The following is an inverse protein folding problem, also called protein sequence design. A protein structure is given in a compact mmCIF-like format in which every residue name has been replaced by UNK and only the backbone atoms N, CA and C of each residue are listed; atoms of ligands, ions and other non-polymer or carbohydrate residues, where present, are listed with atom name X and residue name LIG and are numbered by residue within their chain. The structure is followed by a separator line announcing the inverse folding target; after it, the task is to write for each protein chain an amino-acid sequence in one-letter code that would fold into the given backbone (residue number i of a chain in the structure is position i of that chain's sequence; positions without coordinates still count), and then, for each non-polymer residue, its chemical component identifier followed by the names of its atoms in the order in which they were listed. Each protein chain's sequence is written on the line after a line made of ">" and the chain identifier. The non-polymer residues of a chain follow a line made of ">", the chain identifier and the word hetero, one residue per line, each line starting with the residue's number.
data_IF_710872040373
#
_entry.id   IF_710872040373
#
_cell.length_a   1.000
_cell.length_b   1.000
_cell.length_c   1.000
_cell.angle_alpha   90.00
_cell.angle_beta   90.00
_cell.angle_gamma   90.00
#
_symmetry.space_group_name_H-M   'P 1'
#
loop_
_entity.id
_entity.type
_entity.pdbx_description
1 polymer ?
#
# COMPACT_ATOMS: atom_id res chain seq x y z
N UNK A 1 5.40 -10.81 8.42
CA UNK A 1 4.37 -10.23 7.69
C UNK A 1 3.03 -9.59 8.65
N UNK A 2 3.45 -10.31 9.95
CA UNK A 2 2.56 -10.23 11.25
C UNK A 2 2.96 -8.53 11.70
N UNK A 3 4.15 -8.77 12.05
CA UNK A 3 4.92 -6.83 12.96
C UNK A 3 4.70 -5.59 11.22
N UNK A 4 5.22 -6.23 10.14
CA UNK A 4 4.48 -5.27 9.67
C UNK A 4 2.96 -4.54 9.27
N UNK A 5 2.17 -5.46 9.52
CA UNK A 5 0.65 -5.29 9.80
C UNK A 5 0.58 -4.54 10.81
N UNK A 6 1.32 -4.89 12.09
CA UNK A 6 1.37 -4.48 13.39
C UNK A 6 1.56 -2.83 13.26
N UNK A 7 2.97 -3.13 12.96
CA UNK A 7 3.49 -1.33 12.95
C UNK A 7 3.26 -0.58 11.86
N UNK A 8 2.72 -0.52 10.53
CA UNK A 8 2.28 0.00 9.49
C UNK A 8 0.35 0.53 9.71
N UNK A 9 -0.54 -0.66 10.31
CA UNK A 9 -1.33 -0.80 10.09
C UNK A 9 -1.98 -0.39 11.76
N UNK A 10 -2.03 -1.79 12.21
CA UNK A 10 -2.70 -1.36 13.78
C UNK A 10 -1.81 -0.72 14.56
N UNK A 11 -1.32 -0.52 15.21
CA UNK A 11 -0.78 0.18 16.17
C UNK A 11 -1.21 1.61 15.53
N UNK A 12 -0.91 2.48 14.34
CA UNK A 12 -1.70 3.88 13.95
C UNK A 12 -3.05 4.16 14.36
N UNK A 13 -3.23 3.18 13.94
CA UNK A 13 -5.36 3.23 14.36
C UNK A 13 -5.20 2.96 15.58
N UNK A 14 -4.76 2.53 16.59
CA UNK A 14 -4.63 2.34 17.82
C UNK A 14 -4.49 3.62 18.70
N UNK A 15 -3.48 4.32 17.98
CA UNK A 15 -2.73 5.26 18.60
C UNK A 15 -3.88 6.93 18.44
N UNK A 16 -4.08 6.65 16.53
CA UNK A 16 -5.42 7.58 16.16
C UNK A 16 -6.67 8.20 17.06
N UNK A 17 -7.27 6.74 16.82
CA UNK A 17 -8.30 6.13 17.93
C UNK A 17 -8.37 6.10 19.39
N UNK A 18 -7.40 6.26 19.81
CA UNK A 18 -7.57 6.11 21.81
C UNK A 18 -6.39 6.79 21.84
N UNK A 19 -5.36 7.45 21.70
CA UNK A 19 -3.88 7.92 21.86
C UNK A 19 -4.63 9.42 22.88
N UNK A 20 -5.50 10.13 22.34
CA UNK A 20 -6.30 11.28 23.18
C UNK A 20 -6.41 10.55 24.81
N UNK A 21 -7.55 9.48 24.33
CA UNK A 21 -8.02 9.23 25.69
C UNK A 21 -6.71 8.61 26.68
N UNK A 22 -5.65 8.00 26.52
CA UNK A 22 -4.41 7.89 27.11
C UNK A 22 -3.66 8.82 27.28
N UNK A 23 -3.12 9.73 26.59
CA UNK A 23 -2.11 10.29 26.82
C UNK A 23 -2.74 11.91 27.20
N UNK A 24 -3.71 12.21 26.59
CA UNK A 24 -4.61 13.70 26.45
C UNK A 24 -4.09 14.35 28.06
N UNK A 25 -4.78 13.92 29.04
CA UNK A 25 -4.67 14.06 30.39
C UNK A 25 -2.94 14.05 30.51
N UNK A 26 -2.12 13.46 30.48
CA UNK A 26 -0.70 13.65 30.73
C UNK A 26 -0.27 14.31 29.91
N UNK A 27 0.01 14.46 28.74
CA UNK A 27 0.28 15.78 27.71
C UNK A 27 -0.38 17.06 28.12
N UNK A 28 -1.66 17.34 28.36
CA UNK A 28 -2.05 18.41 28.61
C UNK A 28 -1.76 18.88 30.21
N UNK A 29 -0.79 17.81 30.97
CA UNK A 29 0.09 18.02 32.24
C UNK A 29 1.05 18.73 31.95
N UNK A 30 1.29 18.22 30.95
CA UNK A 30 3.21 18.40 31.37
C UNK A 30 3.45 19.49 30.04
N UNK A 31 2.20 19.88 29.25
CA UNK A 31 2.22 21.16 28.11
C UNK A 31 1.54 22.46 29.07
N UNK A 32 1.10 22.45 30.32
CA UNK A 32 0.64 23.45 30.56
C UNK A 32 -1.00 23.91 29.87
N UNK A 33 -1.36 22.73 29.15
CA UNK A 33 -2.81 23.24 28.08
C UNK A 33 -3.75 22.19 28.43
N UNK A 34 -5.10 22.46 27.86
CA UNK A 34 -6.41 21.27 27.98
C UNK A 34 -5.57 20.09 27.03
N UNK A 35 -6.31 18.83 27.63
CA UNK A 35 -6.76 17.60 26.85
C UNK A 35 -7.05 18.07 25.46
N UNK A 36 -7.99 18.65 25.23
CA UNK A 36 -8.50 18.70 23.58
C UNK A 36 -7.29 19.97 22.56
N UNK A 37 -6.41 20.11 23.30
CA UNK A 37 -5.79 21.13 22.45
C UNK A 37 -5.02 20.66 21.32
N UNK A 38 -5.41 21.37 20.33
CA UNK A 38 -4.85 21.09 18.68
C UNK A 38 -3.46 20.40 19.03
N UNK A 39 -2.15 21.23 20.36
CA UNK A 39 -1.64 20.80 20.53
C UNK A 39 -0.84 19.20 20.78
N UNK A 40 -2.00 18.94 21.92
CA UNK A 40 -2.05 17.46 22.14
C UNK A 40 -2.22 16.61 20.93
N UNK A 41 -3.40 16.60 20.15
CA UNK A 41 -4.16 16.43 19.05
C UNK A 41 -2.84 15.95 17.84
N UNK A 42 -2.19 17.20 18.09
CA UNK A 42 -0.73 17.02 17.15
C UNK A 42 0.25 16.36 17.46
N UNK A 43 0.52 15.58 19.26
CA UNK A 43 1.22 15.05 19.36
C UNK A 43 1.20 13.28 19.30
N UNK A 44 -0.57 13.38 19.64
CA UNK A 44 -0.70 12.12 18.98
C UNK A 44 -0.83 11.41 17.53
N UNK A 45 -0.98 12.28 16.49
CA UNK A 45 -1.08 12.25 15.48
C UNK A 45 0.78 12.21 14.66
N UNK A 46 1.73 12.70 15.31
CA UNK A 46 3.25 12.32 15.44
C UNK A 46 3.31 11.19 15.67
N UNK A 47 2.96 10.84 16.99
CA UNK A 47 2.96 9.63 17.72
C UNK A 47 2.48 8.42 16.52
N UNK A 48 1.52 8.37 16.21
CA UNK A 48 0.88 7.47 14.94
C UNK A 48 1.78 7.24 13.83
N UNK A 49 2.34 8.20 13.69
CA UNK A 49 3.20 7.82 12.01
C UNK A 49 4.59 7.73 12.33
N UNK A 50 4.91 7.87 13.66
CA UNK A 50 6.09 7.54 13.88
C UNK A 50 6.18 5.76 13.40
N UNK A 51 5.16 4.49 13.90
CA UNK A 51 5.55 3.57 13.66
C UNK A 51 5.34 3.04 12.13
N UNK A 52 4.98 3.92 11.62
CA UNK A 52 5.40 3.21 9.88
C UNK A 52 6.75 3.60 9.77
N UNK A 53 7.00 4.60 10.40
CA UNK A 53 8.68 5.40 9.74
C UNK A 53 9.44 4.85 10.30
N UNK A 54 9.08 4.38 11.56
CA UNK A 54 10.27 3.42 11.99
C UNK A 54 10.47 2.33 11.43
N UNK A 55 9.36 1.95 11.36
CA UNK A 55 9.64 0.69 11.06
C UNK A 55 9.94 0.22 9.19
N UNK A 56 9.69 1.49 8.58
CA UNK A 56 10.69 1.29 7.07
C UNK A 56 12.11 1.86 7.07
N UNK A 57 12.34 2.75 8.34
CA UNK A 57 13.67 2.96 8.59
C UNK A 57 14.56 1.60 8.77
N UNK A 58 13.74 0.91 9.97
CA UNK A 58 14.04 -0.44 10.21
C UNK A 58 14.22 -1.60 9.14
N UNK A 59 13.08 -1.88 8.56
CA UNK A 59 13.64 -2.34 7.01
C UNK A 59 14.77 -2.08 6.25
N UNK A 60 14.75 -1.31 5.66
CA UNK A 60 15.84 -0.44 4.65
C UNK A 60 17.18 -0.79 5.56
N UNK A 61 17.50 -0.41 7.21
CA UNK A 61 18.47 -0.56 7.66
C UNK A 61 18.82 -2.19 7.60
N UNK A 62 18.03 -3.06 8.08
CA UNK A 62 18.05 -4.20 7.96
C UNK A 62 18.58 -5.38 6.71
N UNK A 63 17.53 -5.04 5.88
CA UNK A 63 17.97 -5.46 4.48
C UNK A 63 18.96 -4.97 3.22
N UNK A 64 19.36 -4.19 4.14
CA UNK A 64 20.30 -3.19 3.22
C UNK A 64 20.02 -3.28 1.43
N UNK A 65 18.69 -3.40 1.48
CA UNK A 65 17.83 -3.02 -0.26
C UNK A 65 16.73 -2.27 -0.04
N UNK A 66 16.44 -1.24 -0.96
CA UNK A 66 15.53 -0.09 -0.98
C UNK A 66 14.44 -1.22 -1.10
N UNK A 67 13.19 -1.05 -0.73
CA UNK A 67 11.81 -1.58 -0.84
C UNK A 67 11.14 -0.56 -1.20
N UNK A 68 10.58 -0.21 -2.50
CA UNK A 68 9.63 0.39 -3.10
C UNK A 68 8.55 1.02 -2.72
N UNK A 69 7.56 -0.57 -1.55
CA UNK A 69 6.46 -0.71 -0.88
C UNK A 69 6.72 -0.11 0.50
N UNK A 70 7.89 0.17 0.58
CA UNK A 70 8.34 0.92 2.25
C UNK A 70 8.58 2.29 2.44
N UNK A 71 9.18 2.78 1.14
CA UNK A 71 9.71 3.87 0.84
C UNK A 71 7.93 4.76 0.59
N UNK A 72 7.38 4.35 -0.13
CA UNK A 72 5.26 4.55 -0.70
C UNK A 72 5.16 4.81 0.70
N UNK A 73 5.05 3.88 1.47
CA UNK A 73 4.16 3.60 2.98
C UNK A 73 4.92 5.02 3.61
N UNK A 74 6.61 5.25 3.69
CA UNK A 74 6.62 6.06 4.17
C UNK A 74 6.12 7.64 3.76
N UNK A 75 6.63 7.47 2.91
CA UNK A 75 5.93 8.95 2.05
C UNK A 75 4.79 8.77 2.14
N UNK A 76 3.67 7.83 2.04
CA UNK A 76 2.40 8.39 2.41
C UNK A 76 2.09 8.70 3.93
N UNK A 77 2.82 8.33 4.61
CA UNK A 77 2.53 8.71 6.63
C UNK A 77 3.43 9.90 6.28
N UNK A 78 4.19 10.38 5.98
CA UNK A 78 4.91 12.09 6.41
C UNK A 78 3.68 12.83 5.48
N UNK A 79 3.01 12.31 4.52
CA UNK A 79 1.72 13.38 3.69
C UNK A 79 0.87 13.27 4.61
N UNK A 80 0.34 12.66 5.21
CA UNK A 80 -1.10 12.46 6.49
C UNK A 80 -0.79 13.04 7.29
N UNK A 81 0.92 12.98 8.38
CA UNK A 81 1.21 13.89 9.37
C UNK A 81 1.54 15.51 8.94
N UNK A 82 2.08 16.25 7.42
CA UNK A 82 2.57 16.96 6.82
C UNK A 82 0.81 17.23 6.73
N UNK A 83 0.08 16.88 6.05
CA UNK A 83 -1.43 17.52 5.97
C UNK A 83 -2.33 17.85 7.37
N UNK A 84 -2.16 17.03 8.38
CA UNK A 84 -2.55 17.43 9.68
C UNK A 84 -1.98 17.73 10.25
N UNK A 85 -1.03 18.58 10.16
CA UNK A 85 -0.13 19.64 10.44
C UNK A 85 -0.27 21.35 9.96
N UNK A 86 -0.12 21.17 8.75
CA UNK A 86 -0.50 22.54 8.34
C UNK A 86 -1.55 23.23 8.38
N UNK A 87 -0.99 24.66 8.75
CA UNK A 87 -1.97 25.69 8.56
C UNK A 87 -3.03 25.39 7.54
N UNK A 88 -4.09 25.60 7.53
CA UNK A 88 -5.39 25.66 6.39
C UNK A 88 -5.20 24.34 5.69
N UNK A 89 -4.78 23.09 6.28
CA UNK A 89 -5.04 22.29 5.55
C UNK A 89 -6.78 21.62 5.44
N UNK A 90 -7.00 20.99 4.77
CA UNK A 90 -8.98 20.40 4.94
C UNK A 90 -9.32 19.23 4.62
N UNK A 91 -10.21 18.90 4.39
CA UNK A 91 -10.95 17.15 4.39
C UNK A 91 -10.45 17.02 2.62
N UNK A 92 -10.76 18.19 1.81
CA UNK A 92 -10.09 17.76 0.55
C UNK A 92 -8.96 17.08 -0.05
N UNK A 93 -7.96 18.20 0.51
CA UNK A 93 -6.26 18.11 0.37
C UNK A 93 -6.35 16.25 1.16
N UNK A 94 -6.67 15.92 2.77
CA UNK A 94 -6.64 14.68 2.75
C UNK A 94 -7.39 13.71 2.03
N UNK A 95 -8.24 13.81 1.76
CA UNK A 95 -8.50 12.70 0.12
C UNK A 95 -8.19 12.85 -1.16
N UNK A 96 -7.57 13.80 -1.59
CA UNK A 96 -7.02 13.62 -2.64
C UNK A 96 -5.57 13.13 -2.19
N UNK A 97 -4.95 13.36 -1.38
CA UNK A 97 -3.63 12.55 -1.11
C UNK A 97 -3.70 11.07 -0.69
N UNK A 98 -4.83 10.35 -0.29
CA UNK A 98 -5.36 9.25 -0.01
C UNK A 98 -5.61 8.11 -1.60
N UNK A 99 -6.02 9.35 -2.76
CA UNK A 99 -6.38 8.94 -3.75
C UNK A 99 -5.13 8.75 -4.51
N UNK A 100 -4.65 9.84 -4.60
CA UNK A 100 -3.49 10.17 -5.40
C UNK A 100 -2.04 9.09 -5.56
N UNK A 101 -1.92 8.33 -4.60
CA UNK A 101 -0.99 7.24 -4.36
C UNK A 101 -1.17 5.83 -5.60
N UNK A 102 -2.62 5.66 -5.28
CA UNK A 102 -2.93 4.55 -6.31
C UNK A 102 -3.55 5.31 -7.64
N UNK A 103 -3.91 6.46 -7.64
CA UNK A 103 -4.27 7.13 -9.42
C UNK A 103 -2.50 7.01 -9.77
N UNK A 104 -1.64 7.44 -9.26
CA UNK A 104 -0.61 7.68 -9.87
C UNK A 104 0.58 6.18 -9.73
N UNK A 105 0.53 4.98 -9.26
CA UNK A 105 0.28 3.40 -9.62
C UNK A 105 -0.23 3.22 -11.06
N UNK A 106 -1.78 3.52 -10.60
CA UNK A 106 -2.13 2.93 -11.93
C UNK A 106 -2.01 3.63 -13.09
N UNK A 107 -1.75 4.62 -13.41
CA UNK A 107 -1.28 5.60 -14.57
C UNK A 107 0.00 4.99 -15.22
N UNK A 108 1.02 4.99 -13.85
CA UNK A 108 2.43 4.47 -14.25
C UNK A 108 2.38 3.13 -14.59
N UNK A 109 1.80 1.95 -14.51
CA UNK A 109 1.36 0.94 -14.36
C UNK A 109 0.93 0.68 -15.74
N UNK A 110 0.13 1.50 -16.46
CA UNK A 110 -0.35 1.74 -17.97
C UNK A 110 0.87 2.10 -18.90
N UNK A 111 1.48 3.42 -18.33
CA UNK A 111 2.87 3.98 -19.57
C UNK A 111 3.41 2.83 -19.31
N UNK A 112 3.77 1.91 -18.61
CA UNK A 112 4.73 1.49 -18.52
C UNK A 112 4.78 0.22 -19.83
N UNK A 113 3.74 0.07 -20.20
CA UNK A 113 3.45 -0.91 -21.25
C UNK A 113 4.32 -0.75 -22.49
N UNK A 114 4.42 0.45 -22.90
CA UNK A 114 5.14 1.02 -23.84
C UNK A 114 6.80 1.11 -23.76
N UNK A 115 6.77 0.70 -22.66
CA UNK A 115 8.69 0.58 -22.07
C UNK A 115 8.58 -0.61 -22.35
N UNK A 116 10.18 -1.29 -22.63
CA UNK A 116 10.84 -2.94 -22.39
C UNK A 116 10.64 -3.18 -21.28
N UNK A 117 10.68 -2.55 -20.18
CA UNK A 117 10.24 -2.91 -18.93
C UNK A 117 8.84 -2.57 -18.01
N UNK A 118 7.92 -3.25 -18.99
CA UNK A 118 6.40 -2.92 -17.80
C UNK A 118 6.53 -3.00 -16.52
N UNK A 119 5.86 -2.38 -15.85
CA UNK A 119 5.43 -2.37 -14.15
C UNK A 119 5.08 -3.57 -13.71
N UNK A 120 4.13 -4.35 -14.67
CA UNK A 120 3.43 -5.44 -14.51
C UNK A 120 4.64 -6.63 -14.65
N UNK A 121 5.79 -6.57 -14.83
CA UNK A 121 7.04 -7.61 -14.33
C UNK A 121 7.41 -7.29 -13.00
N UNK A 122 7.07 -6.28 -12.41
CA UNK A 122 7.51 -6.11 -10.71
C UNK A 122 6.30 -7.01 -10.10
N UNK A 123 5.25 -6.65 -10.30
CA UNK A 123 4.33 -7.52 -9.86
C UNK A 123 3.57 -8.52 -10.25
N UNK A 124 3.32 -9.18 -10.93
CA UNK A 124 3.34 -10.05 -11.61
C UNK A 124 4.56 -11.13 -11.98
N UNK A 125 4.75 -10.96 -12.88
CA UNK A 125 5.96 -11.73 -13.26
C UNK A 125 7.42 -11.12 -12.57
N UNK A 126 7.90 -11.27 -11.79
CA UNK A 126 8.17 -11.04 -10.56
C UNK A 126 9.62 -12.36 -10.47
N UNK A 127 10.78 -12.20 -10.63
CA UNK A 127 11.89 -13.39 -10.30
C UNK A 127 12.19 -13.56 -8.62
N UNK A 128 11.05 -13.08 -8.22
CA UNK A 128 11.68 -13.28 -6.43
C UNK A 128 10.01 -14.32 -6.38
N UNK A 129 9.01 -14.65 -7.12
CA UNK A 129 7.74 -15.11 -7.26
C UNK A 129 7.83 -16.35 -8.07
N UNK A 130 8.29 -15.84 -9.29
CA UNK A 130 7.80 -16.82 -10.49
C UNK A 130 9.37 -17.05 -11.49
N UNK A 131 9.99 -18.35 -11.47
CA UNK A 131 11.25 -18.53 -11.92
C UNK A 131 11.00 -18.33 -13.28
N UNK A 132 11.18 -16.85 -13.91
CA UNK A 132 11.42 -15.57 -15.02
C UNK A 132 11.92 -16.79 -15.97
N UNK A 133 13.36 -17.07 -15.92
CA UNK A 133 14.33 -17.59 -17.11
C UNK A 133 13.81 -19.02 -17.64
N UNK A 134 13.17 -19.77 -16.38
CA UNK A 134 12.67 -21.34 -17.18
C UNK A 134 11.30 -20.91 -17.98
N UNK A 135 10.56 -20.09 -17.54
CA UNK A 135 9.43 -19.32 -18.39
C UNK A 135 9.65 -19.45 -19.82
N UNK A 136 10.37 -17.87 -19.75
CA UNK A 136 10.67 -17.48 -21.22
C UNK A 136 11.75 -18.28 -21.64
N UNK A 137 12.61 -19.28 -21.21
CA UNK A 137 12.56 -20.13 -22.29
C UNK A 137 12.00 -21.24 -22.94
N UNK A 138 11.06 -21.43 -22.30
CA UNK A 138 10.00 -22.81 -22.73
C UNK A 138 9.05 -21.78 -23.66
N UNK A 139 8.90 -20.81 -23.84
CA UNK A 139 7.90 -19.60 -24.51
C UNK A 139 8.45 -19.25 -25.76
N UNK A 140 10.29 -19.31 -25.68
CA UNK A 140 10.94 -19.47 -27.14
C UNK A 140 10.88 -20.34 -27.57
N UNK A 141 11.26 -22.13 -26.75
CA UNK A 141 11.28 -23.55 -27.00
C UNK A 141 9.91 -23.46 -27.79
N UNK A 142 9.10 -23.17 -27.75
CA UNK A 142 7.35 -23.33 -27.98
C UNK A 142 6.71 -22.09 -28.93
N UNK A 143 7.41 -21.21 -29.73
CA UNK A 143 7.16 -20.34 -30.44
C UNK A 143 5.75 -19.48 -29.88
N UNK A 144 5.58 -19.57 -28.54
CA UNK A 144 4.40 -18.52 -27.90
C UNK A 144 4.51 -17.37 -27.13
N UNK A 145 5.59 -16.58 -27.19
CA UNK A 145 5.78 -15.80 -26.64
C UNK A 145 5.09 -14.52 -26.76
N UNK A 146 4.56 -14.31 -28.02
CA UNK A 146 3.84 -12.97 -28.46
C UNK A 146 2.57 -13.22 -27.75
N UNK A 147 2.56 -14.51 -27.96
CA UNK A 147 0.62 -14.83 -27.16
C UNK A 147 0.60 -14.39 -25.76
N UNK A 148 1.96 -14.90 -24.79
CA UNK A 148 2.18 -14.45 -23.75
C UNK A 148 2.19 -13.03 -23.41
N UNK A 149 3.21 -12.38 -24.45
CA UNK A 149 3.37 -10.97 -24.68
C UNK A 149 1.94 -9.95 -24.65
N UNK A 150 0.68 -11.06 -25.30
CA UNK A 150 -0.57 -10.60 -25.33
C UNK A 150 -1.24 -10.22 -23.81
N UNK A 151 -0.92 -11.60 -23.34
CA UNK A 151 -1.69 -12.00 -22.17
C UNK A 151 -1.20 -11.23 -20.91
N UNK A 152 0.18 -10.74 -21.13
CA UNK A 152 1.18 -9.66 -20.00
C UNK A 152 0.14 -8.75 -20.14
N UNK A 153 0.24 -8.09 -21.56
CA UNK A 153 -0.93 -6.40 -21.94
C UNK A 153 -2.17 -6.50 -20.77
N UNK A 154 -2.70 -7.80 -20.77
CA UNK A 154 -3.90 -8.00 -20.10
C UNK A 154 -4.07 -8.31 -19.14
N UNK A 155 -3.11 -8.52 -18.38
CA UNK A 155 -2.63 -8.48 -16.86
C UNK A 155 -2.28 -7.08 -16.17
N UNK A 156 -1.46 -6.12 -17.33
CA UNK A 156 -1.43 -4.78 -17.02
C UNK A 156 -2.87 -4.31 -17.23
N UNK A 157 -3.95 -4.54 -18.02
CA UNK A 157 -4.82 -3.72 -17.66
C UNK A 157 -5.85 -3.48 -16.35
N UNK A 158 -5.66 -5.25 -15.96
CA UNK A 158 -6.26 -5.59 -14.90
C UNK A 158 -5.77 -5.01 -13.45
N UNK A 159 -4.65 -4.82 -13.60
CA UNK A 159 -3.38 -4.47 -12.47
C UNK A 159 -3.83 -3.05 -12.31
N UNK A 160 -3.86 -1.98 -13.58
CA UNK A 160 -4.43 -0.75 -13.66
C UNK A 160 -5.49 -0.41 -13.12
N UNK A 161 -6.46 -1.19 -13.49
CA UNK A 161 -7.87 -0.75 -13.03
C UNK A 161 -8.02 -1.67 -11.63
N UNK A 162 -6.97 -2.11 -11.10
CA UNK A 162 -7.65 -2.59 -9.22
C UNK A 162 -6.40 -1.29 -8.78
N UNK A 163 -5.88 -0.56 -9.68
CA UNK A 163 -4.93 0.82 -8.94
C UNK A 163 -6.55 1.80 -9.30
N UNK A 164 -6.97 1.66 -10.23
CA UNK A 164 -7.71 3.15 -10.24
C UNK A 164 -9.20 2.81 -9.07
N UNK A 165 -9.34 1.22 -9.28
CA UNK A 165 -10.71 0.78 -8.26
C UNK A 165 -10.06 1.58 -6.38
N UNK A 166 -8.80 1.27 -6.80
CA UNK A 166 -8.03 1.79 -5.27
C UNK A 166 -8.35 2.85 -4.89
N UNK A 167 -8.02 4.23 -5.95
CA UNK A 167 -7.82 5.01 -5.86
C UNK A 167 -9.58 5.86 -5.53
N UNK A 168 -10.56 5.50 -6.47
CA UNK A 168 -12.06 5.96 -6.45
C UNK A 168 -12.27 5.45 -4.94
N UNK A 169 -11.71 3.86 -4.69
CA UNK A 169 -12.66 3.91 -3.26
C UNK A 169 -11.66 4.58 -2.10
N UNK A 170 -10.35 4.94 -2.09
CA UNK A 170 -9.91 5.73 -1.28
C UNK A 170 -10.59 7.34 -1.38
N UNK A 171 -10.92 7.69 -2.27
CA UNK A 171 -11.33 9.06 -2.43
C UNK A 171 -12.80 8.89 -1.48
N UNK A 172 -13.76 7.96 -1.91
CA UNK A 172 -14.89 8.24 -1.63
C UNK A 172 -14.69 7.61 0.14
N UNK A 173 -14.02 7.17 0.32
CA UNK A 173 -13.63 6.47 1.70
C UNK A 173 -13.49 7.50 2.68
N UNK A 174 -12.50 8.29 2.32
CA UNK A 174 -12.17 9.65 3.15
C UNK A 174 -13.44 10.35 3.06
N UNK A 175 -13.69 10.96 2.34
CA UNK A 175 -14.93 11.74 1.99
C UNK A 175 -16.01 11.83 3.08
N UNK A 176 -16.50 10.12 3.37
CA UNK A 176 -17.49 9.39 4.07
C UNK A 176 -16.73 9.74 5.49
N UNK A 177 -16.23 9.23 5.73
CA UNK A 177 -15.38 9.08 6.90
C UNK A 177 -14.61 10.47 7.73
N UNK A 178 -14.13 11.02 7.05
CA UNK A 178 -13.26 12.30 7.38
C UNK A 178 -13.76 13.28 6.98
N UNK A 179 -14.75 14.16 8.32
CA UNK A 179 -15.40 14.93 7.74
C UNK A 179 -15.25 16.43 8.47
N UNK A 180 -14.30 16.00 9.16
CA UNK A 180 -13.66 17.38 10.44
C UNK A 180 -12.36 17.72 10.06
N UNK A 181 -12.50 19.12 10.07
CA UNK A 181 -11.12 19.91 9.46
C UNK A 181 -10.23 19.97 10.89
N UNK A 182 -9.56 19.60 10.37
CA UNK A 182 -7.88 19.37 11.00
C UNK A 182 -7.65 20.37 11.94
N UNK A 183 -8.00 22.19 10.77
CA UNK A 183 -7.67 23.25 11.85
C UNK A 183 -8.78 23.29 12.78
N UNK A 184 -9.81 22.95 13.03
CA UNK A 184 -11.48 22.77 13.63
C UNK A 184 -10.98 22.38 14.88
N UNK A 185 -11.03 20.98 14.60
CA UNK A 185 -10.77 19.76 15.65
C UNK A 185 -9.59 18.56 15.39
N UNK A 186 -8.57 18.66 16.00
CA UNK A 186 -7.48 18.12 15.66
C UNK A 186 -7.56 16.66 16.22
N UNK A 187 -8.26 16.43 17.37
CA UNK A 187 -8.94 15.31 17.81
C UNK A 187 -9.56 14.53 17.03
N UNK A 188 -10.57 15.23 16.96
CA UNK A 188 -11.70 14.38 15.81
C UNK A 188 -11.35 14.44 14.73
N UNK A 189 -10.19 14.72 13.92
CA UNK A 189 -9.97 14.57 12.94
C UNK A 189 -8.90 13.39 12.66
N UNK A 190 -8.26 12.97 13.80
CA UNK A 190 -7.16 12.13 14.51
C UNK A 190 -8.09 10.77 14.17
N UNK A 191 -8.76 10.52 15.06
CA UNK A 191 -10.39 9.57 15.57
C UNK A 191 -10.77 8.90 13.79
N UNK A 192 -11.21 10.04 13.07
CA UNK A 192 -11.72 9.85 11.61
C UNK A 192 -10.80 9.20 10.82
N UNK A 193 -9.55 9.77 10.64
CA UNK A 193 -8.61 9.24 10.05
C UNK A 193 -7.95 7.34 10.13
N UNK A 194 -7.92 7.43 11.71
CA UNK A 194 -8.08 6.14 12.43
C UNK A 194 -9.08 5.20 11.67
N UNK A 195 -10.75 5.50 11.80
CA UNK A 195 -11.14 4.61 11.55
C UNK A 195 -11.78 4.55 10.12
N UNK A 196 -11.07 5.44 9.32
CA UNK A 196 -10.87 5.46 7.49
C UNK A 196 -9.69 4.43 7.01
N UNK A 197 -8.94 4.55 8.07
CA UNK A 197 -7.77 3.53 7.79
C UNK A 197 -8.10 1.78 8.44
N UNK A 198 -9.11 1.47 9.64
CA UNK A 198 -9.84 0.31 9.87
C UNK A 198 -10.35 -0.09 8.83
N UNK A 199 -11.60 0.85 7.86
CA UNK A 199 -12.28 0.74 7.08
C UNK A 199 -12.05 0.34 5.72
N UNK A 200 -10.69 0.98 5.23
CA UNK A 200 -9.91 0.66 4.31
C UNK A 200 -9.09 -1.05 3.95
N UNK A 201 -9.28 -2.03 5.07
CA UNK A 201 -9.03 -2.72 4.73
C UNK A 201 -10.40 -3.81 3.99
N UNK A 202 -11.53 -3.77 4.54
CA UNK A 202 -12.88 -4.66 4.23
C UNK A 202 -13.41 -3.73 2.43
N UNK A 203 -12.76 -2.22 2.23
CA UNK A 203 -13.81 -1.59 1.61
C UNK A 203 -13.36 -1.12 0.32
N UNK A 204 -11.56 -1.10 0.49
CA UNK A 204 -10.83 -1.07 -0.64
C UNK A 204 -9.87 -2.33 -0.97
N UNK A 205 -9.06 -3.04 0.42
CA UNK A 205 -8.58 -3.99 -0.20
C UNK A 205 -9.17 -5.43 -0.52
N UNK A 206 -10.36 -5.32 -0.44
CA UNK A 206 -11.06 -6.87 -0.22
C UNK A 206 -11.28 -6.70 -2.25
N UNK A 207 -12.00 -5.51 -2.89
CA UNK A 207 -12.21 -5.36 -3.83
C UNK A 207 -10.97 -5.12 -5.13
N UNK A 208 -9.69 -4.55 -4.62
CA UNK A 208 -8.18 -4.30 -4.89
C UNK A 208 -7.95 -5.77 -5.09
N UNK A 209 -8.21 -6.62 -3.99
CA UNK A 209 -7.59 -8.61 -3.95
C UNK A 209 -8.19 -8.74 -4.95
N UNK A 210 -9.52 -8.70 -5.10
CA UNK A 210 -9.99 -10.21 -6.11
C UNK A 210 -9.71 -9.23 -7.85
N UNK A 211 -9.62 -7.79 -7.99
CA UNK A 211 -8.94 -8.13 -9.43
C UNK A 211 -7.46 -8.24 -9.85
N UNK A 212 -6.61 -7.98 -8.85
CA UNK A 212 -5.72 -8.52 -8.47
C UNK A 212 -4.99 -10.05 -8.53
N UNK A 213 -6.23 -10.65 -7.77
CA UNK A 213 -5.81 -12.16 -8.02
C UNK A 213 -6.26 -12.72 -9.01
N UNK A 214 -7.86 -11.87 -10.18
CA UNK A 214 -7.51 -12.50 -11.47
C UNK A 214 -6.69 -12.46 -12.20
N UNK A 215 -5.91 -11.02 -12.04
CA UNK A 215 -4.91 -11.24 -13.08
C UNK A 215 -3.99 -12.09 -12.58
N UNK A 216 -2.88 -12.69 -11.50
CA UNK A 216 -2.40 -13.53 -11.12
C UNK A 216 -3.03 -14.74 -11.33
N UNK A 217 -4.15 -15.14 -11.56
CA UNK A 217 -4.52 -16.53 -11.88
C UNK A 217 -4.90 -16.77 -13.67
N UNK A 218 -5.17 -15.45 -13.72
CA UNK A 218 -4.89 -15.38 -15.42
C UNK A 218 -3.30 -15.31 -16.14
N UNK A 219 -2.67 -14.96 -15.56
CA UNK A 219 -1.19 -14.88 -15.70
C UNK A 219 -0.72 -16.56 -15.78
N UNK A 220 -1.03 -17.11 -13.98
CA UNK A 220 -0.79 -18.47 -14.02
C UNK A 220 -1.03 -20.02 -14.92
N UNK A 221 -2.24 -19.41 -15.41
CA UNK A 221 -3.40 -20.23 -16.38
C UNK A 221 -2.58 -20.09 -17.81
N UNK A 222 -2.11 -18.75 -18.61
CA UNK A 222 -1.78 -18.85 -19.19
C UNK A 222 -0.22 -19.23 -19.68
N UNK A 223 0.70 -19.28 -18.85
CA UNK A 223 1.88 -20.10 -18.34
C UNK A 223 1.64 -21.69 -18.79
N UNK A 224 0.73 -21.89 -17.98
CA UNK A 224 0.26 -23.22 -18.27
C UNK A 224 0.02 -23.76 -19.51
N UNK A 225 -0.81 -22.62 -20.29
CA UNK A 225 -1.28 -22.67 -21.75
C UNK A 225 -0.22 -22.91 -22.64
N UNK A 226 0.76 -22.05 -22.82
CA UNK A 226 1.80 -21.54 -23.13
C UNK A 226 3.07 -22.39 -22.97
N UNK A 227 3.58 -22.79 -22.12
CA UNK A 227 4.75 -23.67 -21.48
C UNK A 227 4.52 -24.86 -21.16
N UNK A 228 3.34 -25.01 -21.01
CA UNK A 228 2.99 -26.44 -20.60
C UNK A 228 3.54 -26.89 -19.09
N UNK A 229 4.07 -26.41 -18.24
CA UNK A 229 4.83 -25.90 -16.60
C UNK A 229 3.53 -25.43 -15.66
N UNK A 230 3.55 -26.61 -14.80
CA UNK A 230 2.46 -26.20 -13.94
C UNK A 230 3.11 -25.35 -13.17
N UNK A 231 1.88 -24.75 -11.96
CA UNK A 231 2.15 -24.16 -10.87
C UNK A 231 3.46 -24.34 -10.24
N UNK A 232 4.02 -25.16 -9.43
CA UNK A 232 4.82 -25.77 -8.70
C UNK A 232 6.34 -25.43 -9.28
N UNK A 233 6.30 -26.15 -10.71
CA UNK A 233 7.50 -25.84 -11.40
C UNK A 233 7.68 -24.64 -11.40
N UNK A 234 6.98 -23.21 -11.67
CA UNK A 234 7.18 -22.04 -12.22
C UNK A 234 7.71 -21.39 -10.84
N UNK A 235 6.94 -21.70 -9.95
CA UNK A 235 6.38 -21.44 -8.61
C UNK A 235 8.28 -20.87 -8.11
N UNK A 236 9.31 -20.12 -7.94
CA UNK A 236 10.51 -19.56 -7.10
C UNK A 236 10.30 -19.96 -5.59
N UNK A 237 11.13 -21.11 -5.31
CA UNK A 237 11.46 -21.71 -3.89
C UNK A 237 11.47 -20.50 -3.16
N UNK A 238 10.35 -20.68 -1.94
CA UNK A 238 11.22 -19.51 -0.98
C UNK A 238 12.52 -19.63 -0.58
N UNK A 239 12.93 -18.19 -0.16
CA UNK A 239 14.70 -17.92 0.64
C UNK A 239 14.81 -19.01 1.45
N UNK A 240 13.78 -19.01 2.79
CA UNK A 240 13.65 -20.02 3.59
C UNK A 240 14.15 -21.57 3.25
N UNK A 241 13.83 -22.18 2.44
CA UNK A 241 13.78 -23.60 1.52
C UNK A 241 15.31 -23.82 1.52
N UNK A 242 15.97 -22.62 1.31
CA UNK A 242 17.62 -22.99 0.87
C UNK A 242 18.40 -22.86 2.10
N UNK A 243 17.69 -22.12 3.14
CA UNK A 243 18.69 -22.21 4.65
C UNK A 243 18.32 -23.78 5.52
N UNK A 244 17.97 -24.78 5.15
CA UNK A 244 17.35 -25.48 5.71
C UNK A 244 17.94 -26.73 5.28
N UNK A 245 19.14 -26.49 4.06
CA UNK A 245 19.57 -27.66 3.65
C UNK A 245 21.07 -26.84 3.56
#
# INVERSE_FOLDING_TARGET
>A
MFLNLGFNLVLPIIVLRKGDEWLGDPLAKALSTSPESALVGSIVLLLAITFPISYGILDLVRRRKWNFFSILGAISALLTGGIGLLPGANVMMFAIKESAVPAILGIITIITLKTKKPLVRLFLYNPEIIKVSLVDQKLMELDTKDNFDRLLVKCTWLIGLSFAVSAVLNFILSRMIVTTEPSINKIAFNDEVGQMMGWSLPVISIPCMLVSGYAFWLLFKGIKEFTGLSMEEVMAQSPQAKRNR
#
